data_IF_845936090593
#
_entry.id   IF_845936090593
#
_cell.length_a   1.000
_cell.length_b   1.000
_cell.length_c   1.000
_cell.angle_alpha   90.00
_cell.angle_beta   90.00
_cell.angle_gamma   90.00
#
_symmetry.space_group_name_H-M   'P 1'
#
loop_
_entity.id
_entity.type
_entity.pdbx_description
1 polymer ?
#
# COMPACT_ATOMS: atom_id res chain seq x y z
N UNK A 1 -4.28 3.13 -9.76
CA UNK A 1 -4.17 4.60 -9.75
C UNK A 1 -4.60 5.08 -8.08
N UNK A 2 -3.68 5.91 -6.81
CA UNK A 2 -4.03 6.11 -6.18
C UNK A 2 -4.56 7.81 -5.94
N UNK A 3 -5.65 8.34 -5.64
CA UNK A 3 -5.84 9.75 -5.09
C UNK A 3 -5.54 9.81 -3.62
N UNK A 4 -4.52 11.04 -3.49
CA UNK A 4 -5.32 11.62 -2.34
C UNK A 4 -6.40 11.91 -1.48
N UNK A 5 -6.55 11.05 -0.06
CA UNK A 5 -7.81 11.51 0.43
C UNK A 5 -7.37 11.79 2.10
N UNK A 6 -8.38 12.59 2.97
CA UNK A 6 -8.10 12.80 3.81
C UNK A 6 -8.79 11.23 5.07
N UNK A 7 -7.98 10.86 5.89
CA UNK A 7 -8.74 9.74 6.83
C UNK A 7 -7.68 10.32 8.36
N UNK A 8 -9.03 10.47 9.11
CA UNK A 8 -8.74 10.94 10.47
C UNK A 8 -7.68 12.16 10.49
N UNK A 9 -8.03 13.26 9.55
CA UNK A 9 -7.23 13.89 9.82
C UNK A 9 -5.96 13.85 8.91
N UNK A 10 -5.29 13.11 8.42
CA UNK A 10 -4.39 12.95 7.56
C UNK A 10 -4.53 12.59 6.40
N UNK A 11 -3.74 13.36 5.56
CA UNK A 11 -3.53 13.08 3.78
C UNK A 11 -2.99 11.83 3.84
N UNK A 12 -3.22 10.76 3.37
CA UNK A 12 -3.16 9.91 2.97
C UNK A 12 -3.45 9.77 1.12
N UNK A 13 -2.43 8.72 0.62
CA UNK A 13 -2.26 8.09 -0.63
C UNK A 13 -3.22 7.00 -1.05
N UNK A 14 -4.50 6.33 -1.44
CA UNK A 14 -5.51 5.47 -1.24
C UNK A 14 -4.52 4.82 -2.44
N UNK A 15 -4.58 3.84 -1.87
CA UNK A 15 -4.48 2.58 -3.20
C UNK A 15 -5.66 1.51 -3.25
N UNK A 16 -6.44 1.29 -4.90
CA UNK A 16 -7.26 0.50 -5.00
C UNK A 16 -6.80 -0.73 -5.25
N UNK A 17 -7.26 -1.69 -5.00
CA UNK A 17 -7.30 -2.93 -4.80
C UNK A 17 -6.98 -3.43 -6.61
N UNK A 18 -7.52 -2.88 -7.58
CA UNK A 18 -7.14 -3.16 -8.86
C UNK A 18 -5.80 -2.73 -9.30
N UNK A 19 -5.05 -2.14 -8.44
CA UNK A 19 -3.94 -1.75 -8.94
C UNK A 19 -2.42 -2.58 -8.53
N UNK A 20 -1.34 -2.62 -8.67
CA UNK A 20 -0.39 -3.70 -8.55
C UNK A 20 0.17 -3.95 -6.90
N UNK A 21 0.00 -2.56 -6.55
CA UNK A 21 0.30 -2.59 -4.89
C UNK A 21 -0.60 -2.85 -4.01
N UNK A 22 -2.03 -2.32 -4.27
CA UNK A 22 -3.25 -3.06 -3.70
C UNK A 22 -3.42 -4.70 -4.10
N UNK A 23 -3.61 -5.38 -4.87
CA UNK A 23 -3.10 -6.63 -5.27
C UNK A 23 -2.32 -7.55 -4.10
N UNK A 24 -0.79 -6.87 -4.04
CA UNK A 24 0.02 -7.44 -3.29
C UNK A 24 -0.59 -7.40 -1.59
N UNK A 25 -1.32 -6.32 -1.05
CA UNK A 25 -1.77 -5.80 -0.11
C UNK A 25 -2.50 -6.89 0.60
N UNK A 26 -3.33 -7.52 -0.41
CA UNK A 26 -4.31 -8.29 -0.01
C UNK A 26 -4.05 -9.63 0.57
N UNK A 27 -4.58 -10.10 1.88
CA UNK A 27 -4.48 -10.89 2.68
C UNK A 27 -3.39 -11.13 3.48
N UNK A 28 -2.35 -9.58 3.43
CA UNK A 28 -1.20 -9.33 4.29
C UNK A 28 -1.67 -9.48 5.34
N UNK A 29 -0.92 -9.15 6.56
CA UNK A 29 -0.80 -9.19 8.42
C UNK A 29 0.17 -7.90 8.42
N UNK A 30 -0.03 -7.58 9.62
CA UNK A 30 1.07 -6.73 10.54
C UNK A 30 2.33 -7.22 10.22
N UNK A 31 2.90 -6.39 10.54
CA UNK A 31 4.85 -6.61 9.99
C UNK A 31 5.34 -7.91 8.86
N UNK A 32 4.10 -7.77 7.59
CA UNK A 32 4.63 -8.71 6.78
C UNK A 32 5.35 -7.87 5.43
N UNK A 33 6.43 -7.94 4.88
CA UNK A 33 6.61 -7.48 3.60
C UNK A 33 5.95 -8.13 2.82
N UNK A 34 6.16 -6.84 1.52
CA UNK A 34 5.23 -6.12 0.67
C UNK A 34 6.44 -6.11 -0.49
N UNK A 35 6.73 -6.70 -1.73
CA UNK A 35 7.62 -6.68 -2.70
C UNK A 35 6.87 -6.31 -3.75
N UNK A 36 7.04 -5.15 -4.16
CA UNK A 36 6.47 -4.29 -5.12
C UNK A 36 7.44 -4.08 -6.25
N UNK A 37 6.94 -4.13 -7.29
CA UNK A 37 7.83 -3.32 -8.74
C UNK A 37 6.72 -1.95 -9.18
N UNK A 38 7.97 -0.86 -9.01
CA UNK A 38 7.64 0.35 -9.32
C UNK A 38 8.28 0.59 -10.72
N UNK A 39 8.07 1.69 -11.35
CA UNK A 39 8.66 2.10 -12.71
C UNK A 39 10.06 2.34 -12.35
N UNK A 40 10.37 2.71 -11.09
CA UNK A 40 11.56 2.99 -10.32
C UNK A 40 12.48 1.97 -9.58
N UNK A 41 11.91 0.70 -9.84
CA UNK A 41 12.50 -0.71 -9.65
C UNK A 41 12.09 -1.77 -8.84
N UNK A 42 12.62 -2.70 -8.11
CA UNK A 42 11.49 -3.15 -7.30
C UNK A 42 12.03 -2.77 -5.89
N UNK A 43 10.69 -2.62 -5.09
CA UNK A 43 10.77 -1.55 -3.60
C UNK A 43 10.15 -3.29 -2.80
N UNK A 44 10.85 -3.01 -1.56
CA UNK A 44 10.01 -4.03 -0.33
C UNK A 44 9.91 -2.63 1.10
N UNK A 45 8.38 -3.27 1.38
CA UNK A 45 7.67 -2.11 2.21
C UNK A 45 7.29 -3.64 3.01
N UNK A 46 7.31 -2.58 4.39
CA UNK A 46 6.66 -3.27 5.64
C UNK A 46 5.43 -2.84 6.18
N UNK A 47 3.96 -3.65 6.65
CA UNK A 47 3.62 -3.04 6.90
C UNK A 47 3.10 -2.93 8.12
N UNK A 48 3.25 -1.59 8.85
CA UNK A 48 3.33 -1.19 10.20
C UNK A 48 2.15 -1.07 10.80
N UNK A 49 1.04 -0.87 10.27
CA UNK A 49 -0.18 -0.92 11.06
C UNK A 49 -1.55 -1.56 10.20
N UNK A 50 -2.16 -1.99 10.45
CA UNK A 50 -3.64 -2.02 10.43
C UNK A 50 -4.92 -1.24 10.96
N UNK A 51 -5.70 -0.75 10.75
CA UNK A 51 -6.82 -0.70 11.17
C UNK A 51 -8.60 -0.89 10.46
#
# INVERSE_FOLDING_TARGET
>A
GGGRVEVAGETVTAVTTSSPLGQALVGKSLDDDVDTRTPQGKMTLVIVAIG
#
